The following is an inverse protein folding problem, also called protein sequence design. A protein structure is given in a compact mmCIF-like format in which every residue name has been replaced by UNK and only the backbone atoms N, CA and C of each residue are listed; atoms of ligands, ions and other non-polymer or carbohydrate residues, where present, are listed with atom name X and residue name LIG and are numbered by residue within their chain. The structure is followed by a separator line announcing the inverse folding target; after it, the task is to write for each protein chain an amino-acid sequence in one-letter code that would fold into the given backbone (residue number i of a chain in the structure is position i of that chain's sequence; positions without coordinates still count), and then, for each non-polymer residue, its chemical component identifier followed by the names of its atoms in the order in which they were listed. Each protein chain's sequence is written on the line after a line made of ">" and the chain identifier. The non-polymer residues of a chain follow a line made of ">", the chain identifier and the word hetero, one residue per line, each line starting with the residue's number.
data_IF_692269883338
#
_entry.id   IF_692269883338
#
_cell.length_a   1.000
_cell.length_b   1.000
_cell.length_c   1.000
_cell.angle_alpha   90.00
_cell.angle_beta   90.00
_cell.angle_gamma   90.00
#
_symmetry.space_group_name_H-M   'P 1'
#
loop_
_entity.id
_entity.type
_entity.pdbx_description
1 polymer ?
#
# COMPACT_ATOMS: atom_id res chain seq x y z
N UNK A 1 -30.01 63.28 52.85
CA UNK A 1 -28.60 62.75 52.87
C UNK A 1 -28.76 61.40 52.02
N UNK A 2 -28.06 61.77 50.50
CA UNK A 2 -28.25 61.33 49.57
C UNK A 2 -26.99 60.13 48.98
N UNK A 3 -27.20 58.99 49.10
CA UNK A 3 -26.50 57.70 49.44
C UNK A 3 -26.47 57.48 47.34
N UNK A 4 -25.18 58.10 46.78
CA UNK A 4 -24.93 57.39 45.28
C UNK A 4 -24.43 56.21 45.47
N UNK A 5 -24.87 55.58 44.96
CA UNK A 5 -24.20 53.88 44.30
C UNK A 5 -23.82 53.92 43.36
N UNK A 6 -22.40 53.63 43.38
CA UNK A 6 -21.58 53.68 42.37
C UNK A 6 -21.66 51.95 41.36
N UNK A 7 -22.36 52.01 40.50
CA UNK A 7 -22.70 50.75 40.02
C UNK A 7 -21.29 50.36 39.07
N UNK A 8 -20.13 49.66 39.36
CA UNK A 8 -19.19 49.43 38.40
C UNK A 8 -19.88 48.56 37.58
N UNK A 9 -19.79 48.82 35.99
CA UNK A 9 -20.04 47.26 35.22
C UNK A 9 -18.55 46.99 34.99
N UNK A 10 -18.27 45.96 35.47
CA UNK A 10 -17.33 45.35 34.94
C UNK A 10 -17.50 44.44 32.95
N UNK A 11 -16.66 45.32 32.80
CA UNK A 11 -16.84 44.72 30.71
C UNK A 11 -16.18 43.63 31.22
N UNK A 12 -16.25 42.55 31.16
CA UNK A 12 -15.15 40.93 30.49
C UNK A 12 -15.61 41.18 29.45
N UNK A 13 -14.28 41.18 28.76
CA UNK A 13 -13.72 41.14 26.90
C UNK A 13 -13.27 39.71 27.12
N UNK A 14 -14.21 38.79 26.73
CA UNK A 14 -13.75 37.41 26.57
C UNK A 14 -12.97 37.74 24.91
N UNK A 15 -12.11 37.69 24.97
CA UNK A 15 -10.81 37.70 23.64
C UNK A 15 -11.07 35.75 23.30
N UNK A 16 -11.78 35.59 22.23
CA UNK A 16 -11.72 34.21 21.87
C UNK A 16 -10.50 34.23 20.89
N UNK A 17 -9.44 33.05 21.56
CA UNK A 17 -8.72 33.15 20.57
C UNK A 17 -8.85 32.13 19.66
N UNK A 18 -8.98 32.42 18.29
CA UNK A 18 -9.47 31.45 17.33
C UNK A 18 -8.30 30.63 16.88
N UNK A 19 -8.13 29.55 17.52
CA UNK A 19 -6.96 28.47 17.14
C UNK A 19 -7.27 28.08 15.40
N UNK A 20 -6.86 28.40 14.54
CA UNK A 20 -6.63 28.29 13.22
C UNK A 20 -5.88 27.14 13.35
N UNK A 21 -6.88 25.82 13.54
CA UNK A 21 -6.33 24.68 13.12
C UNK A 21 -5.82 24.28 11.70
N UNK A 22 -5.11 24.62 11.24
CA UNK A 22 -4.29 24.56 9.98
C UNK A 22 -4.30 23.20 9.25
N UNK A 23 -5.56 23.25 8.80
CA UNK A 23 -6.33 22.00 7.65
C UNK A 23 -5.05 21.82 6.84
N UNK A 24 -4.10 21.01 6.61
CA UNK A 24 -3.04 20.22 5.50
C UNK A 24 -3.80 20.14 4.51
N UNK A 25 -4.04 20.69 4.02
CA UNK A 25 -4.99 20.90 2.58
C UNK A 25 -4.21 19.82 1.73
N UNK A 26 -3.46 18.91 1.83
CA UNK A 26 -2.97 17.70 1.31
C UNK A 26 -3.56 16.04 1.74
N UNK A 27 -4.58 16.29 1.53
CA UNK A 27 -5.02 14.53 2.06
C UNK A 27 -5.05 14.18 0.32
N UNK A 28 -4.05 13.39 -0.08
CA UNK A 28 -4.51 12.72 -1.22
C UNK A 28 -4.89 11.20 -0.92
N UNK A 29 -6.53 11.43 -1.43
CA UNK A 29 -7.05 10.40 -1.63
C UNK A 29 -6.88 9.02 -2.11
N UNK A 30 -6.71 7.74 -1.90
CA UNK A 30 -6.11 6.79 -3.02
C UNK A 30 -6.85 6.46 -4.63
N UNK A 31 -7.73 7.08 -4.56
CA UNK A 31 -9.15 7.66 -5.77
C UNK A 31 -8.39 8.51 -6.08
N UNK A 32 -7.34 9.94 -5.67
CA UNK A 32 -7.00 10.88 -6.69
C UNK A 32 -6.02 9.90 -7.66
N UNK A 33 -5.18 9.42 -7.30
CA UNK A 33 -4.22 8.71 -7.73
C UNK A 33 -3.89 9.25 -9.31
N UNK A 34 -3.51 9.71 -9.95
CA UNK A 34 -3.10 9.87 -11.33
C UNK A 34 -2.03 9.01 -11.86
N UNK A 35 -1.07 8.67 -11.64
CA UNK A 35 -0.38 7.71 -11.82
C UNK A 35 -0.38 6.47 -12.07
N UNK A 36 0.97 5.05 -12.08
CA UNK A 36 0.62 3.88 -11.65
C UNK A 36 -0.11 3.45 -10.44
N UNK A 37 -0.73 2.48 -10.10
CA UNK A 37 -1.02 1.79 -8.30
C UNK A 37 -0.30 1.06 -8.70
N UNK A 38 -0.15 0.13 -7.35
CA UNK A 38 0.44 -1.12 -6.82
C UNK A 38 0.16 -1.60 -6.30
N UNK A 39 -0.03 -2.65 -5.53
CA UNK A 39 -0.44 -3.55 -4.58
C UNK A 39 0.96 -4.10 -4.23
N UNK A 40 1.36 -3.75 -3.11
CA UNK A 40 2.78 -3.84 -2.37
C UNK A 40 2.55 -5.50 -1.31
N UNK A 41 3.32 -6.53 -1.39
CA UNK A 41 3.34 -7.12 -0.20
C UNK A 41 5.40 -7.63 0.30
N UNK A 42 5.07 -7.51 1.10
CA UNK A 42 6.39 -7.86 2.13
C UNK A 42 6.36 -8.95 2.21
N UNK A 43 7.27 -9.61 2.37
CA UNK A 43 6.54 -11.15 3.19
C UNK A 43 8.68 -12.03 3.51
N UNK A 44 8.10 -12.75 4.55
CA UNK A 44 9.34 -12.84 5.41
C UNK A 44 9.44 -14.48 4.44
N UNK A 45 10.92 -15.06 4.13
CA UNK A 45 11.19 -16.08 3.78
C UNK A 45 10.51 -17.51 4.89
N UNK A 46 10.27 -18.56 4.49
CA UNK A 46 9.95 -19.51 5.82
C UNK A 46 10.90 -20.72 5.40
N UNK A 47 10.95 -21.18 6.67
CA UNK A 47 12.34 -22.05 6.96
C UNK A 47 12.59 -23.13 5.70
N UNK A 48 11.35 -23.39 5.12
CA UNK A 48 11.53 -24.41 4.22
C UNK A 48 11.13 -23.82 2.73
N UNK A 49 11.23 -22.40 2.92
CA UNK A 49 10.98 -21.43 1.74
C UNK A 49 12.42 -21.40 0.98
N UNK A 50 12.40 -20.99 -0.26
CA UNK A 50 13.32 -20.66 -1.57
C UNK A 50 13.26 -19.85 -2.02
N UNK A 51 14.19 -18.75 -2.69
CA UNK A 51 14.04 -17.93 -3.57
C UNK A 51 13.82 -18.30 -4.93
N UNK A 52 13.84 -19.24 -5.67
CA UNK A 52 13.80 -20.03 -6.45
C UNK A 52 12.46 -20.33 -6.47
N UNK A 53 11.74 -20.85 -5.21
CA UNK A 53 10.43 -21.07 -5.27
C UNK A 53 9.40 -19.74 -5.50
N UNK A 54 9.87 -18.71 -4.74
CA UNK A 54 9.50 -17.57 -4.59
C UNK A 54 9.55 -17.44 -6.19
N UNK A 55 10.31 -16.87 -6.94
CA UNK A 55 10.52 -16.87 -8.68
C UNK A 55 9.53 -17.26 -9.15
N UNK A 56 9.40 -18.67 -9.10
CA UNK A 56 7.95 -19.39 -9.50
C UNK A 56 6.95 -18.63 -9.56
N UNK A 57 6.42 -18.61 -8.35
CA UNK A 57 5.01 -17.93 -7.86
C UNK A 57 4.83 -16.52 -8.73
N UNK A 58 6.08 -15.69 -8.82
CA UNK A 58 6.08 -14.36 -9.61
C UNK A 58 5.71 -14.74 -10.98
N UNK A 59 6.68 -15.64 -11.62
CA UNK A 59 6.52 -15.61 -12.81
C UNK A 59 5.01 -16.18 -13.12
N UNK A 60 4.32 -17.16 -12.35
CA UNK A 60 2.96 -17.39 -12.80
C UNK A 60 1.96 -16.55 -12.68
N UNK A 61 2.31 -15.65 -11.49
CA UNK A 61 1.46 -14.42 -11.23
C UNK A 61 1.59 -13.61 -12.43
N UNK A 62 2.45 -13.31 -12.80
CA UNK A 62 2.87 -12.61 -14.26
C UNK A 62 2.34 -12.94 -15.27
N UNK A 63 2.04 -14.31 -15.35
CA UNK A 63 1.22 -14.80 -16.77
C UNK A 63 -0.33 -15.39 -16.47
N UNK A 64 -0.75 -14.83 -15.33
CA UNK A 64 -2.00 -14.95 -14.51
C UNK A 64 -2.76 -13.40 -15.31
N UNK A 65 -1.93 -12.13 -15.37
CA UNK A 65 -2.82 -11.26 -15.54
C UNK A 65 -2.46 -11.26 -17.81
N UNK A 66 -0.69 -11.82 -17.74
CA UNK A 66 -0.62 -11.55 -19.51
C UNK A 66 -1.75 -12.43 -20.22
N UNK A 67 -1.83 -13.31 -19.64
CA UNK A 67 -3.01 -14.08 -20.26
C UNK A 67 -4.27 -14.04 -20.54
N UNK A 68 -4.74 -12.62 -19.68
CA UNK A 68 -6.47 -12.45 -19.52
C UNK A 68 -6.18 -11.05 -20.43
N UNK A 69 -4.56 -10.44 -20.82
CA UNK A 69 -4.75 -9.35 -21.85
C UNK A 69 -4.26 -8.06 -20.65
N UNK A 70 -4.46 -8.51 -19.75
CA UNK A 70 -4.09 -6.81 -18.89
C UNK A 70 -2.54 -6.63 -18.89
N UNK A 71 -2.20 -5.30 -18.80
CA UNK A 71 -1.07 -4.82 -19.08
C UNK A 71 -0.78 -4.43 -17.36
N UNK A 72 -0.37 -5.52 -16.80
CA UNK A 72 -0.18 -5.55 -15.42
C UNK A 72 1.24 -5.94 -14.97
N UNK A 73 2.06 -5.33 -14.16
CA UNK A 73 3.26 -5.92 -14.32
C UNK A 73 3.15 -6.46 -12.50
N UNK A 74 4.22 -7.37 -12.61
CA UNK A 74 4.62 -8.28 -10.76
C UNK A 74 6.14 -8.05 -11.12
N UNK A 75 6.17 -7.23 -10.06
CA UNK A 75 7.43 -6.90 -10.06
C UNK A 75 8.25 -7.37 -8.77
N UNK A 76 8.90 -8.24 -8.62
CA UNK A 76 9.62 -8.52 -7.39
C UNK A 76 10.99 -8.01 -7.10
N UNK A 77 11.65 -7.98 -6.03
CA UNK A 77 12.75 -7.84 -5.57
C UNK A 77 13.17 -8.83 -4.12
N UNK A 78 14.59 -8.87 -4.32
CA UNK A 78 14.75 -9.58 -2.60
C UNK A 78 15.64 -8.25 -2.36
N UNK A 79 15.37 -8.35 -0.39
CA UNK A 79 15.79 -6.90 0.73
C UNK A 79 16.84 -7.85 0.99
N UNK A 80 17.71 -6.96 1.38
CA UNK A 80 18.89 -7.39 2.05
C UNK A 80 19.24 -6.03 3.24
N UNK A 81 19.13 -6.49 4.28
CA UNK A 81 20.11 -5.31 5.62
C UNK A 81 21.32 -4.44 4.87
N UNK A 82 21.18 -3.44 5.55
CA UNK A 82 22.64 -2.56 5.36
C UNK A 82 23.63 -2.72 6.72
N UNK A 83 24.21 -2.74 6.41
CA UNK A 83 25.37 -2.85 7.91
C UNK A 83 26.44 -2.30 7.63
N UNK A 84 26.60 -1.27 8.20
CA UNK A 84 27.27 -0.15 7.40
C UNK A 84 27.15 0.54 6.14
N UNK A 85 28.62 0.29 5.58
CA UNK A 85 28.43 0.66 4.06
C UNK A 85 28.45 -0.80 3.40
N UNK A 86 27.86 -1.95 3.88
CA UNK A 86 27.82 -3.23 3.04
C UNK A 86 26.15 -3.43 3.39
N UNK A 87 26.18 -4.72 2.81
CA UNK A 87 25.15 -5.46 2.88
C UNK A 87 24.82 -6.72 3.56
N UNK A 88 24.03 -7.34 3.91
CA UNK A 88 24.22 -8.84 4.61
C UNK A 88 24.01 -9.59 3.12
N UNK A 89 25.14 -10.79 3.42
CA UNK A 89 24.72 -11.80 2.26
C UNK A 89 23.47 -12.50 2.21
N UNK A 90 23.03 -12.58 3.45
CA UNK A 90 21.46 -13.27 3.70
C UNK A 90 20.55 -12.49 3.46
N UNK A 91 19.09 -12.86 2.16
CA UNK A 91 18.43 -11.87 2.13
C UNK A 91 17.00 -11.91 3.59
N UNK A 92 17.10 -10.60 3.65
CA UNK A 92 15.87 -10.26 4.66
C UNK A 92 14.77 -10.54 4.47
N UNK A 93 13.96 -9.91 3.44
CA UNK A 93 12.50 -10.07 2.91
C UNK A 93 12.65 -10.65 1.39
N UNK A 94 11.60 -10.41 1.08
CA UNK A 94 11.26 -10.46 -0.25
C UNK A 94 9.77 -9.79 -0.62
N UNK A 95 10.37 -9.41 -1.68
CA UNK A 95 9.26 -7.82 -2.20
C UNK A 95 8.13 -8.37 -3.40
N UNK A 96 6.70 -8.41 -3.44
CA UNK A 96 6.25 -8.11 -4.81
C UNK A 96 5.25 -7.12 -5.04
N UNK A 97 5.48 -6.32 -5.84
CA UNK A 97 4.38 -5.16 -6.55
C UNK A 97 3.84 -5.55 -7.50
N UNK A 98 2.55 -5.96 -7.42
CA UNK A 98 1.33 -6.10 -8.58
C UNK A 98 0.91 -4.51 -9.53
N UNK A 99 2.05 -4.34 -9.84
CA UNK A 99 1.76 -2.53 -10.55
C UNK A 99 0.52 -2.35 -11.74
N UNK A 100 -0.57 -1.65 -11.87
CA UNK A 100 -1.15 -1.51 -12.82
C UNK A 100 -1.06 -0.17 -13.31
N UNK A 101 -1.23 0.15 -14.37
CA UNK A 101 -1.20 1.06 -15.49
C UNK A 101 -1.58 2.62 -14.41
N UNK A 102 -2.99 2.39 -13.93
CA UNK A 102 -3.62 3.25 -12.89
C UNK A 102 -4.79 2.91 -12.66
N UNK A 103 -5.50 3.89 -12.01
CA UNK A 103 -7.10 3.20 -10.76
C UNK A 103 -8.11 2.57 -12.16
N UNK A 104 -7.91 2.91 -13.22
CA UNK A 104 -8.93 2.63 -14.43
C UNK A 104 -9.00 0.88 -14.39
N UNK A 105 -7.47 0.69 -14.82
CA UNK A 105 -7.03 -0.74 -14.96
C UNK A 105 -7.57 -1.44 -13.85
N UNK A 106 -7.13 -1.36 -12.90
CA UNK A 106 -6.78 -1.93 -11.60
C UNK A 106 -8.46 -2.10 -11.23
N UNK A 107 -9.49 -1.20 -11.44
CA UNK A 107 -10.86 -0.98 -11.30
C UNK A 107 -11.40 -2.04 -12.29
N UNK A 108 -10.71 -2.44 -13.30
CA UNK A 108 -11.54 -2.89 -14.37
C UNK A 108 -11.13 -4.61 -14.15
N UNK A 109 -10.00 -5.15 -13.30
CA UNK A 109 -9.82 -6.17 -13.05
C UNK A 109 -10.72 -6.25 -12.01
N UNK A 110 -10.30 -5.57 -10.92
CA UNK A 110 -11.08 -5.84 -9.56
C UNK A 110 -13.19 -6.24 -9.42
N UNK A 111 -13.33 -5.64 -10.84
CA UNK A 111 -14.96 -6.05 -10.94
C UNK A 111 -15.04 -7.08 -12.38
N UNK A 112 -14.24 -7.15 -12.23
CA UNK A 112 -14.12 -8.92 -13.98
C UNK A 112 -15.10 -9.82 -13.51
N UNK A 113 -15.60 -10.55 -13.88
CA UNK A 113 -15.82 -11.81 -13.52
C UNK A 113 -14.72 -13.03 -13.29
N UNK A 114 -14.84 -13.53 -12.38
CA UNK A 114 -13.31 -14.74 -11.77
C UNK A 114 -14.69 -15.97 -12.51
N UNK A 115 -13.70 -16.54 -13.09
CA UNK A 115 -14.43 -17.67 -13.58
C UNK A 115 -13.71 -18.79 -13.31
N UNK A 116 -13.80 -20.29 -13.36
CA UNK A 116 -13.61 -21.46 -12.22
C UNK A 116 -11.94 -21.71 -12.92
N UNK A 117 -11.35 -21.29 -13.70
CA UNK A 117 -10.09 -21.44 -14.83
C UNK A 117 -9.15 -20.20 -13.88
N UNK A 118 -10.04 -19.02 -13.81
CA UNK A 118 -9.49 -17.84 -12.74
C UNK A 118 -9.10 -18.18 -11.49
N UNK A 119 -9.51 -19.17 -11.25
CA UNK A 119 -9.69 -19.61 -9.66
C UNK A 119 -8.51 -20.25 -9.95
N UNK A 120 -8.31 -21.65 -10.48
CA UNK A 120 -7.41 -22.71 -10.36
C UNK A 120 -5.83 -21.57 -11.35
N UNK A 121 -5.85 -20.85 -11.40
CA UNK A 121 -4.50 -19.83 -11.90
C UNK A 121 -3.84 -19.59 -11.00
N UNK A 122 -5.39 -19.07 -10.27
CA UNK A 122 -4.94 -17.77 -9.08
C UNK A 122 -4.50 -18.94 -7.98
N UNK A 123 -4.76 -19.52 -7.39
CA UNK A 123 -4.71 -21.05 -6.63
C UNK A 123 -3.37 -21.62 -6.60
N UNK A 124 -2.73 -21.82 -8.28
CA UNK A 124 -1.83 -22.49 -8.56
C UNK A 124 -0.19 -21.34 -8.14
N UNK A 125 -0.31 -20.26 -8.12
CA UNK A 125 0.81 -19.58 -8.14
C UNK A 125 0.39 -18.83 -5.94
N UNK A 126 -0.77 -18.81 -5.72
CA UNK A 126 -0.80 -18.48 -4.56
C UNK A 126 -0.41 -19.78 -3.49
N UNK A 127 -0.57 -21.02 -3.83
CA UNK A 127 0.12 -22.14 -3.41
C UNK A 127 1.97 -22.33 -3.29
N UNK A 128 2.09 -22.06 -4.20
CA UNK A 128 4.21 -21.72 -4.92
C UNK A 128 4.47 -20.90 -3.89
N UNK A 129 3.55 -19.62 -3.38
CA UNK A 129 4.13 -18.48 -2.39
C UNK A 129 3.76 -18.66 -1.03
N UNK A 130 2.34 -19.79 -0.94
CA UNK A 130 2.69 -20.00 0.85
C UNK A 130 3.36 -20.99 1.05
N UNK A 131 4.04 -21.80 0.41
CA UNK A 131 5.17 -22.96 0.45
C UNK A 131 6.79 -22.29 0.74
N UNK A 132 6.65 -21.11 0.16
CA UNK A 132 7.93 -20.73 0.43
C UNK A 132 7.90 -19.44 1.00
N UNK A 133 6.96 -18.19 1.28
CA UNK A 133 7.30 -16.98 2.16
C UNK A 133 5.38 -16.70 2.87
N UNK A 134 5.67 -16.15 4.03
CA UNK A 134 4.50 -15.20 4.61
C UNK A 134 4.40 -13.89 4.14
N UNK A 135 3.26 -13.69 3.72
CA UNK A 135 3.20 -12.01 3.40
C UNK A 135 3.35 -11.65 4.95
N UNK A 136 4.22 -10.33 5.76
CA UNK A 136 3.52 -9.85 6.87
C UNK A 136 3.50 -8.18 6.28
N UNK A 137 3.45 -7.55 5.61
CA UNK A 137 2.90 -6.16 4.82
C UNK A 137 2.31 -6.43 3.47
N UNK A 138 1.31 -4.93 3.50
CA UNK A 138 -0.21 -5.49 2.34
C UNK A 138 0.34 -3.72 2.34
N UNK A 139 0.15 -2.90 1.41
CA UNK A 139 -0.16 -1.68 1.10
C UNK A 139 -0.54 -1.64 -0.46
N UNK A 140 -1.22 -0.48 -0.56
CA UNK A 140 -1.66 0.40 -1.74
C UNK A 140 -0.81 1.74 -1.93
N UNK A 141 -0.27 1.57 -3.02
CA UNK A 141 0.89 2.42 -3.44
C UNK A 141 0.38 2.88 -4.73
N UNK A 142 0.11 4.89 -4.55
CA UNK A 142 -0.03 5.72 -5.72
C UNK A 142 1.70 6.36 -6.03
N UNK A 143 1.79 5.65 -7.32
CA UNK A 143 2.97 6.15 -7.78
C UNK A 143 3.21 7.22 -9.00
N UNK A 144 4.12 8.76 -8.12
CA UNK A 144 4.10 9.85 -8.37
C UNK A 144 5.14 9.93 -9.76
N UNK A 145 4.19 10.84 -10.57
CA UNK A 145 5.44 10.66 -12.45
C UNK A 145 6.05 11.72 -12.15
#
# INVERSE_FOLDING_TARGET
>A
MKIFKYLFIFLVTTTTFSVASGHHENSHNFSDCKGSVGNLYVSEILETGTVGGFKKAVDLHQKFYTDRGYDVKVNANIEYNRDGDGTTEEPSRLTTVVMFPGLKVQNQWMNREFSDQDQEDFDSFIEIYNENTKVVIRKSNCYLN
#
